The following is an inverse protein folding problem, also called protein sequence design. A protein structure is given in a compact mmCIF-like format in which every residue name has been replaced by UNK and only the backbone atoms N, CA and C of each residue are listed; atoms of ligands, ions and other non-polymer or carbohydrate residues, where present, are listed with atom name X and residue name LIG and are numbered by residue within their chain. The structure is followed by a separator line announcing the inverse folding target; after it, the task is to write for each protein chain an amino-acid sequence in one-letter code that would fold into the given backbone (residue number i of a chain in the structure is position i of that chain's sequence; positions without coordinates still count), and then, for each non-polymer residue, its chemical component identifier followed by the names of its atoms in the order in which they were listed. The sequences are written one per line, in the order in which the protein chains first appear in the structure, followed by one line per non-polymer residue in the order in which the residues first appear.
data_IF_962501409471
#
_entry.id   IF_962501409471
#
_cell.length_a   1.000
_cell.length_b   1.000
_cell.length_c   1.000
_cell.angle_alpha   90.00
_cell.angle_beta   90.00
_cell.angle_gamma   90.00
#
_symmetry.space_group_name_H-M   'P 1'
#
loop_
_entity.id
_entity.type
_entity.pdbx_description
1 polymer ?
#
# COMPACT_ATOMS: atom_id res chain seq x y z
N UNK A 1 -27.48 -16.98 39.15
CA UNK A 1 -26.27 -16.30 38.40
C UNK A 1 -25.29 -17.66 38.18
N UNK A 2 -24.87 -18.07 37.12
CA UNK A 2 -24.21 -19.05 36.58
C UNK A 2 -23.36 -18.37 35.78
N UNK A 3 -22.12 -18.08 35.97
CA UNK A 3 -20.57 -17.68 34.94
C UNK A 3 -20.64 -19.04 34.36
N UNK A 4 -20.77 -18.60 33.07
CA UNK A 4 -20.75 -19.65 32.19
C UNK A 4 -19.27 -19.04 31.45
N UNK A 5 -18.23 -19.23 32.46
CA UNK A 5 -16.60 -18.93 31.51
C UNK A 5 -16.62 -20.44 30.38
N UNK A 6 -16.79 -19.53 29.47
CA UNK A 6 -16.70 -20.90 28.32
C UNK A 6 -15.03 -20.56 27.79
N UNK A 7 -14.34 -21.70 27.88
CA UNK A 7 -12.69 -21.23 27.72
C UNK A 7 -12.34 -21.24 26.45
N UNK A 8 -11.89 -19.65 26.48
CA UNK A 8 -11.11 -19.07 25.30
C UNK A 8 -10.44 -20.58 24.77
N UNK A 9 -10.54 -20.16 23.07
CA UNK A 9 -9.95 -20.70 22.55
C UNK A 9 -9.05 -20.71 22.74
N UNK A 10 -7.90 -22.05 22.05
CA UNK A 10 -6.29 -22.24 22.41
C UNK A 10 -5.68 -21.25 21.70
N UNK A 11 -5.37 -19.80 21.96
CA UNK A 11 -4.75 -19.15 21.42
C UNK A 11 -3.37 -19.44 21.98
N UNK A 12 -2.47 -20.70 21.23
CA UNK A 12 -1.40 -21.28 22.09
C UNK A 12 -0.20 -20.38 21.68
N UNK A 13 0.41 -19.86 22.75
CA UNK A 13 1.37 -18.69 22.44
C UNK A 13 0.92 -17.23 23.05
N UNK A 14 -0.59 -16.84 23.07
CA UNK A 14 -0.56 -15.61 24.01
C UNK A 14 -0.58 -15.35 25.15
N UNK A 15 -0.13 -14.97 26.05
CA UNK A 15 -0.01 -14.67 27.54
C UNK A 15 -1.23 -14.58 27.94
N UNK A 16 -2.03 -14.72 28.66
CA UNK A 16 -3.69 -15.18 28.98
C UNK A 16 -3.96 -13.56 29.67
N UNK A 17 -2.51 -13.00 30.75
CA UNK A 17 -2.58 -11.45 30.81
C UNK A 17 -2.59 -10.41 30.08
N UNK A 18 -1.89 -10.45 28.90
CA UNK A 18 -2.20 -9.23 27.07
C UNK A 18 -3.15 -9.41 27.26
N UNK A 19 -3.76 -10.73 26.69
CA UNK A 19 -5.30 -10.87 26.04
C UNK A 19 -6.47 -10.47 27.36
N UNK A 20 -6.57 -10.66 28.21
CA UNK A 20 -7.08 -9.92 29.41
C UNK A 20 -7.47 -8.89 29.52
N UNK A 21 -6.17 -7.75 29.08
CA UNK A 21 -5.77 -6.32 29.27
C UNK A 21 -6.29 -6.29 28.03
N UNK A 22 -6.29 -6.61 26.77
CA UNK A 22 -7.09 -6.44 25.93
C UNK A 22 -8.33 -6.46 25.48
N UNK A 23 -8.56 -7.57 25.89
CA UNK A 23 -10.09 -7.32 26.32
C UNK A 23 -10.72 -6.60 27.04
N UNK A 24 -10.33 -6.25 28.43
CA UNK A 24 -10.82 -5.13 29.14
C UNK A 24 -10.76 -3.59 28.88
N UNK A 25 -9.69 -3.65 27.42
CA UNK A 25 -9.32 -2.17 26.86
C UNK A 25 -10.21 -2.20 25.91
N UNK A 26 -10.44 -3.20 25.30
CA UNK A 26 -11.75 -3.21 24.15
C UNK A 26 -13.09 -3.12 24.56
N UNK A 27 -13.26 -3.49 26.10
CA UNK A 27 -14.38 -3.28 26.70
C UNK A 27 -14.89 -1.96 27.23
N UNK A 28 -13.46 -1.11 27.57
CA UNK A 28 -14.02 0.18 27.92
C UNK A 28 -14.09 0.98 27.02
N UNK A 29 -13.36 1.34 25.86
CA UNK A 29 -13.17 1.73 24.88
C UNK A 29 -14.45 1.54 24.09
N UNK A 30 -15.22 0.47 24.18
CA UNK A 30 -15.97 -0.04 22.87
C UNK A 30 -15.50 -0.20 21.71
N UNK A 31 -14.29 -0.39 21.14
CA UNK A 31 -13.63 -0.43 19.88
C UNK A 31 -12.37 -1.00 20.26
N UNK A 32 -11.53 -1.83 19.46
CA UNK A 32 -10.35 -2.27 19.60
C UNK A 32 -9.98 -1.94 17.44
N UNK A 33 -8.66 -1.81 17.41
CA UNK A 33 -8.08 -1.37 16.33
C UNK A 33 -7.50 -2.71 16.00
N UNK A 34 -7.16 -2.98 14.29
CA UNK A 34 -6.38 -4.26 14.09
C UNK A 34 -4.93 -4.34 14.72
N UNK A 35 -4.34 -3.28 14.95
CA UNK A 35 -3.01 -3.26 15.27
C UNK A 35 -2.85 -3.48 16.27
N UNK A 36 -3.64 -3.50 17.44
CA UNK A 36 -3.84 -3.76 18.99
C UNK A 36 -4.15 -5.07 19.26
N UNK A 37 -5.16 -5.62 18.31
CA UNK A 37 -4.92 -7.07 18.12
C UNK A 37 -3.58 -7.80 18.04
N UNK A 38 -2.92 -7.47 16.73
CA UNK A 38 -1.89 -8.11 16.38
C UNK A 38 -0.88 -7.93 16.54
N UNK A 39 -0.41 -6.85 17.79
CA UNK A 39 0.59 -6.93 18.95
C UNK A 39 0.38 -7.96 19.66
N UNK A 40 -0.67 -7.95 20.45
CA UNK A 40 -1.15 -9.14 21.38
C UNK A 40 -1.05 -10.86 20.84
N UNK A 41 -0.95 -10.62 19.09
CA UNK A 41 -1.15 -12.47 18.87
C UNK A 41 0.75 -11.93 18.31
N UNK A 42 1.35 -11.20 18.25
CA UNK A 42 2.35 -11.44 17.37
C UNK A 42 3.18 -12.85 17.16
N UNK A 43 3.10 -13.32 18.75
CA UNK A 43 3.68 -14.80 18.58
C UNK A 43 2.74 -16.00 18.40
N UNK A 44 1.57 -15.79 17.95
CA UNK A 44 0.72 -17.06 17.41
C UNK A 44 0.45 -16.60 15.64
N UNK A 45 0.76 -17.99 15.02
CA UNK A 45 0.39 -17.85 13.56
C UNK A 45 -0.85 -17.60 13.35
N UNK A 46 -1.04 -16.06 12.62
CA UNK A 46 -2.35 -15.72 12.30
C UNK A 46 -2.75 -16.34 11.32
N UNK A 47 -3.73 -17.39 11.39
CA UNK A 47 -4.62 -18.02 9.98
C UNK A 47 -5.82 -17.89 9.93
N UNK A 48 -6.39 -17.95 9.13
CA UNK A 48 -7.99 -17.96 8.77
C UNK A 48 -9.20 -17.95 10.07
N UNK A 49 -8.60 -19.47 10.78
CA UNK A 49 -9.26 -19.65 11.66
C UNK A 49 -9.07 -19.27 13.30
N UNK A 50 -7.81 -18.77 13.48
CA UNK A 50 -7.77 -17.76 14.43
C UNK A 50 -8.07 -16.59 14.53
N UNK A 51 -8.41 -15.86 12.91
CA UNK A 51 -9.20 -14.57 12.77
C UNK A 51 -10.84 -14.23 13.10
N UNK A 52 -10.99 -15.65 12.36
CA UNK A 52 -12.33 -16.06 12.19
C UNK A 52 -12.89 -16.00 13.81
N UNK A 53 -11.78 -16.78 14.92
CA UNK A 53 -12.75 -17.08 16.41
C UNK A 53 -11.44 -15.46 16.84
N UNK A 54 -11.19 -15.00 16.60
CA UNK A 54 -10.77 -13.54 17.55
C UNK A 54 -12.13 -12.40 17.34
N UNK A 55 -12.83 -12.35 15.90
CA UNK A 55 -13.82 -11.31 15.46
C UNK A 55 -14.73 -12.23 16.19
N UNK A 56 -15.50 -13.44 16.18
CA UNK A 56 -16.50 -13.79 16.92
C UNK A 56 -16.24 -13.31 18.46
N UNK A 57 -14.92 -13.58 18.85
CA UNK A 57 -15.19 -13.56 20.21
C UNK A 57 -15.39 -11.93 20.86
N UNK A 58 -14.53 -11.10 19.99
CA UNK A 58 -14.64 -9.44 20.36
C UNK A 58 -16.44 -9.21 19.95
N UNK A 59 -16.98 -9.38 18.77
CA UNK A 59 -18.38 -8.82 18.71
C UNK A 59 -19.05 -9.89 19.84
N UNK A 60 -18.63 -11.26 20.60
CA UNK A 60 -19.76 -11.54 21.70
C UNK A 60 -19.44 -11.13 22.80
N UNK A 61 -18.52 -10.04 22.93
CA UNK A 61 -18.11 -9.42 24.26
C UNK A 61 -18.70 -7.87 24.23
N UNK A 62 -19.44 -7.90 22.68
CA UNK A 62 -19.84 -6.62 22.50
C UNK A 62 -18.35 -5.12 21.82
N UNK A 63 -17.21 -5.34 21.56
CA UNK A 63 -16.03 -4.89 20.84
C UNK A 63 -16.39 -4.42 19.85
N UNK A 64 -16.38 -3.57 19.13
CA UNK A 64 -15.91 -3.26 17.66
C UNK A 64 -14.58 -3.15 16.92
N UNK A 65 -14.54 -4.56 15.86
CA UNK A 65 -13.19 -4.27 15.53
C UNK A 65 -12.96 -2.81 14.21
N UNK A 66 -12.20 -2.06 14.65
CA UNK A 66 -11.56 -1.18 13.84
C UNK A 66 -10.91 -1.41 13.25
N UNK A 67 -11.53 -2.35 11.93
CA UNK A 67 -10.33 -2.37 10.32
C UNK A 67 -9.88 -1.70 9.92
N UNK A 68 -10.40 -0.62 9.90
CA UNK A 68 -9.77 0.98 9.33
C UNK A 68 -8.57 1.13 9.71
N UNK A 69 -7.28 1.17 8.93
CA UNK A 69 -5.78 1.35 9.17
C UNK A 69 -5.82 2.81 8.56
N UNK A 70 -5.99 3.51 9.83
CA UNK A 70 -6.05 4.86 9.86
C UNK A 70 -4.61 5.60 9.45
N UNK A 71 -4.59 5.76 7.97
CA UNK A 71 -3.43 6.04 7.37
C UNK A 71 -2.93 7.50 7.42
N UNK A 72 -3.39 7.99 9.00
CA UNK A 72 -3.08 8.66 9.88
C UNK A 72 -1.79 8.52 10.62
N UNK A 73 -1.24 7.29 10.82
CA UNK A 73 0.36 6.49 11.68
C UNK A 73 1.17 6.29 11.09
N UNK A 74 1.08 6.73 9.41
CA UNK A 74 2.71 7.09 9.85
C UNK A 74 3.64 8.38 9.97
N UNK A 75 4.63 8.58 10.64
CA UNK A 75 4.72 9.74 11.21
C UNK A 75 4.95 11.17 10.28
N UNK A 76 4.00 11.57 10.36
CA UNK A 76 3.54 13.37 9.52
C UNK A 76 3.71 14.27 10.83
N UNK A 77 5.33 13.99 11.04
CA UNK A 77 5.49 15.92 12.29
C UNK A 77 6.16 16.61 11.24
N UNK A 78 5.43 17.30 10.92
CA UNK A 78 5.24 18.81 10.42
C UNK A 78 5.66 19.34 12.07
N UNK A 79 6.43 20.47 11.86
CA UNK A 79 6.90 21.60 13.23
C UNK A 79 5.94 22.03 13.85
N UNK A 80 6.11 21.61 15.34
CA UNK A 80 5.20 22.77 15.75
C UNK A 80 6.41 22.46 17.53
N UNK A 81 6.78 23.67 17.87
CA UNK A 81 7.61 23.89 18.61
C UNK A 81 7.32 23.87 20.29
N UNK A 82 7.22 22.95 21.12
CA UNK A 82 7.90 23.19 22.48
C UNK A 82 8.53 21.80 23.17
N UNK A 83 9.30 22.15 24.07
CA UNK A 83 10.60 20.79 24.52
C UNK A 83 10.70 20.44 25.64
N UNK A 84 11.01 19.42 26.35
CA UNK A 84 11.24 17.76 26.06
C UNK A 84 11.17 16.55 27.30
N UNK A 85 10.88 15.76 27.24
CA UNK A 85 11.56 14.54 28.12
C UNK A 85 12.43 13.36 27.51
N UNK A 86 13.34 13.05 27.36
CA UNK A 86 13.92 11.56 26.98
C UNK A 86 13.44 10.89 27.62
N UNK A 87 13.12 9.58 27.52
CA UNK A 87 13.80 8.29 28.02
C UNK A 87 14.07 7.33 27.00
N UNK A 88 15.92 7.26 26.75
CA UNK A 88 16.10 6.29 26.25
C UNK A 88 16.23 4.65 26.35
N UNK A 89 16.71 3.87 25.57
CA UNK A 89 16.98 2.54 25.77
C UNK A 89 16.00 1.56 25.47
N UNK A 90 16.80 0.03 25.12
CA UNK A 90 17.60 -0.45 24.44
C UNK A 90 17.27 -1.39 23.73
N UNK A 91 17.83 -1.97 22.62
CA UNK A 91 18.38 -3.67 22.56
C UNK A 91 17.21 -4.83 21.80
N UNK A 92 17.79 -4.55 20.89
CA UNK A 92 16.92 -5.76 19.87
C UNK A 92 17.27 -6.04 18.53
N UNK A 93 18.77 -5.51 18.30
CA UNK A 93 19.07 -6.17 17.00
C UNK A 93 18.79 -7.75 16.81
N UNK A 94 18.14 -7.87 16.35
CA UNK A 94 17.51 -9.30 15.23
C UNK A 94 18.24 -9.10 14.03
N UNK A 95 19.71 -9.66 14.02
CA UNK A 95 20.65 -9.87 12.72
C UNK A 95 19.92 -11.05 11.97
N UNK A 96 18.71 -10.78 11.64
CA UNK A 96 18.44 -11.74 10.65
C UNK A 96 17.46 -11.07 9.48
N UNK A 97 18.67 -11.00 8.62
CA UNK A 97 18.15 -10.35 7.54
C UNK A 97 18.00 -11.07 6.21
N UNK A 98 16.73 -11.96 6.01
CA UNK A 98 15.70 -11.69 5.09
C UNK A 98 14.95 -10.39 4.81
N UNK A 99 15.57 -10.11 3.67
CA UNK A 99 14.72 -8.72 3.23
C UNK A 99 13.08 -9.42 3.17
N UNK A 100 12.10 -9.44 3.71
CA UNK A 100 10.78 -9.77 3.04
C UNK A 100 10.53 -8.37 1.68
N UNK A 101 10.55 -9.53 0.75
CA UNK A 101 10.07 -8.75 -0.50
C UNK A 101 8.91 -7.78 -0.34
N UNK A 102 7.84 -7.75 0.30
CA UNK A 102 7.15 -7.34 0.39
C UNK A 102 6.99 -5.63 0.92
N UNK A 103 7.94 -5.89 1.87
CA UNK A 103 8.45 -4.92 3.24
C UNK A 103 9.55 -4.13 2.56
N UNK A 104 10.20 -4.96 1.59
CA UNK A 104 10.71 -3.80 0.35
C UNK A 104 10.44 -3.21 -0.29
N UNK A 105 9.39 -4.00 -1.15
CA UNK A 105 8.80 -3.27 -1.91
C UNK A 105 7.53 -2.60 -1.75
N UNK A 106 6.87 -1.94 -0.25
CA UNK A 106 6.19 -1.12 0.42
C UNK A 106 7.00 -0.12 0.26
N UNK A 107 8.52 -0.32 1.26
CA UNK A 107 9.35 0.84 1.21
C UNK A 107 10.15 1.87 0.10
N UNK A 108 10.05 1.19 -1.13
CA UNK A 108 10.03 1.51 -2.45
C UNK A 108 9.14 2.50 -2.86
N UNK A 109 7.70 1.97 -2.99
CA UNK A 109 6.94 2.76 -3.32
C UNK A 109 6.33 4.00 -2.18
N UNK A 110 6.47 3.46 -1.13
CA UNK A 110 6.64 4.91 0.23
C UNK A 110 7.30 6.06 -0.03
N UNK A 111 8.75 5.85 -0.91
CA UNK A 111 9.45 6.80 -1.08
C UNK A 111 8.81 8.23 -2.22
N UNK A 112 8.20 7.76 -3.15
CA UNK A 112 7.90 8.56 -4.06
C UNK A 112 6.24 9.09 -3.58
N UNK A 113 6.55 10.73 -4.25
CA UNK A 113 5.20 11.41 -3.39
C UNK A 113 4.03 11.42 -3.72
N UNK A 114 2.72 11.49 -3.61
CA UNK A 114 1.58 11.30 -4.17
C UNK A 114 1.69 12.75 -4.99
N UNK A 115 1.03 12.23 -6.12
CA UNK A 115 0.54 13.68 -6.89
C UNK A 115 -0.92 14.26 -7.10
N UNK A 116 -0.97 15.37 -7.57
CA UNK A 116 -1.71 16.30 -7.28
C UNK A 116 -2.55 16.42 -8.80
N UNK A 117 -3.85 16.95 -8.82
CA UNK A 117 -4.95 16.73 -9.91
C UNK A 117 -3.85 17.31 -11.26
N UNK A 118 -3.34 18.81 -11.02
CA UNK A 118 -2.37 19.65 -11.76
C UNK A 118 -1.37 18.50 -12.16
N UNK A 119 -0.59 17.62 -11.52
CA UNK A 119 0.65 17.29 -11.96
C UNK A 119 0.17 16.44 -12.50
N UNK A 120 -0.47 15.21 -12.28
CA UNK A 120 -1.06 14.23 -13.24
C UNK A 120 -1.66 14.48 -14.66
N UNK A 121 -2.21 15.83 -14.77
CA UNK A 121 -2.41 16.79 -16.35
C UNK A 121 -1.25 16.51 -17.00
N UNK A 122 -0.63 17.12 -15.79
CA UNK A 122 0.47 17.49 -17.11
C UNK A 122 1.80 16.26 -17.30
N UNK A 123 1.81 15.24 -16.36
CA UNK A 123 2.06 14.14 -17.33
C UNK A 123 1.39 13.27 -18.14
N UNK A 124 0.00 13.67 -18.05
CA UNK A 124 -0.85 12.74 -18.72
C UNK A 124 -0.58 13.73 -20.42
N UNK A 125 -0.01 15.24 -20.01
CA UNK A 125 0.46 15.73 -21.41
C UNK A 125 1.45 15.64 -22.02
N UNK A 126 2.57 14.97 -21.22
CA UNK A 126 4.04 14.90 -21.87
C UNK A 126 3.88 13.56 -22.07
N UNK A 127 2.74 12.18 -22.11
CA UNK A 127 2.93 11.18 -22.41
C UNK A 127 2.18 10.91 -23.63
N UNK A 128 1.14 11.65 -23.91
CA UNK A 128 0.57 11.65 -24.74
C UNK A 128 1.04 12.16 -25.72
N UNK A 129 1.98 13.66 -26.09
CA UNK A 129 2.78 13.85 -26.95
C UNK A 129 4.33 12.96 -27.12
N UNK A 130 4.76 12.46 -26.25
CA UNK A 130 5.90 10.93 -26.37
C UNK A 130 4.97 10.20 -27.08
N UNK A 131 3.97 9.68 -27.05
CA UNK A 131 2.84 8.34 -27.47
C UNK A 131 3.03 8.97 -29.03
N UNK A 132 2.27 10.11 -29.42
CA UNK A 132 2.54 10.83 -31.01
C UNK A 132 4.34 10.64 -31.72
N UNK A 133 4.89 10.95 -30.57
CA UNK A 133 6.17 11.35 -30.95
C UNK A 133 6.90 9.64 -31.64
N UNK A 134 6.18 8.47 -30.83
CA UNK A 134 6.89 7.74 -30.99
C UNK A 134 6.15 7.00 -32.02
N UNK A 135 5.04 7.08 -32.55
CA UNK A 135 3.98 7.01 -33.28
C UNK A 135 4.98 7.44 -34.61
N UNK A 136 4.93 8.74 -34.53
CA UNK A 136 5.24 9.05 -36.03
C UNK A 136 7.04 8.58 -36.78
N UNK A 137 7.95 8.30 -35.33
CA UNK A 137 9.08 8.10 -35.54
C UNK A 137 8.90 6.15 -36.86
N UNK A 138 7.51 5.59 -35.62
CA UNK A 138 7.35 4.33 -36.29
C UNK A 138 6.56 4.26 -37.97
N UNK A 139 5.81 5.25 -37.88
CA UNK A 139 5.15 5.25 -39.31
C UNK A 139 6.14 5.68 -40.68
N UNK A 140 7.12 6.50 -40.07
CA UNK A 140 8.20 6.95 -41.15
C UNK A 140 9.04 5.51 -40.76
N UNK A 141 9.43 4.89 -39.72
CA UNK A 141 10.36 3.89 -40.04
C UNK A 141 9.51 2.89 -40.87
N UNK A 142 7.92 2.67 -40.86
CA UNK A 142 7.62 1.74 -41.61
C UNK A 142 7.04 2.12 -43.39
N UNK A 143 7.06 3.54 -43.36
CA UNK A 143 6.80 3.87 -44.84
C UNK A 143 8.73 3.89 -45.36
N UNK A 144 9.59 3.63 -45.03
CA UNK A 144 11.19 4.07 -45.26
C UNK A 144 11.54 5.46 -45.36
N UNK A 145 10.85 6.08 -44.91
CA UNK A 145 10.66 8.02 -44.97
C UNK A 145 12.14 8.20 -43.94
N UNK A 146 13.16 9.01 -45.19
CA UNK A 146 14.00 9.65 -43.78
C UNK A 146 13.73 10.56 -43.43
N UNK A 147 14.02 11.40 -42.21
CA UNK A 147 13.51 12.01 -41.28
C UNK A 147 14.82 13.07 -41.38
N UNK A 148 14.68 14.07 -41.49
CA UNK A 148 15.40 14.97 -41.65
C UNK A 148 16.29 14.45 -40.08
N UNK A 149 17.23 14.52 -39.53
CA UNK A 149 18.49 14.93 -38.58
C UNK A 149 17.68 15.78 -37.60
N UNK A 150 17.26 16.63 -37.04
CA UNK A 150 16.82 17.88 -36.49
C UNK A 150 15.29 17.10 -36.02
N UNK A 151 14.77 16.41 -36.59
CA UNK A 151 12.87 16.24 -36.50
C UNK A 151 13.55 14.72 -36.08
N UNK A 152 13.83 13.67 -36.30
CA UNK A 152 14.02 12.87 -35.62
C UNK A 152 14.91 12.47 -34.28
N UNK A 153 15.97 13.15 -33.95
CA UNK A 153 16.31 14.34 -32.58
C UNK A 153 15.05 14.52 -31.62
N UNK A 154 14.20 15.71 -32.09
CA UNK A 154 12.83 16.04 -31.47
C UNK A 154 12.11 14.99 -31.09
N UNK A 155 11.80 14.11 -32.13
CA UNK A 155 11.09 12.92 -31.43
C UNK A 155 11.15 12.19 -30.94
N UNK A 156 12.54 11.46 -30.67
CA UNK A 156 13.46 10.61 -30.22
C UNK A 156 13.02 11.63 -28.57
N UNK A 157 13.51 12.75 -28.62
CA UNK A 157 13.14 13.35 -27.08
C UNK A 157 12.19 13.43 -26.18
N UNK A 158 11.04 13.80 -27.61
CA UNK A 158 9.63 13.89 -27.06
C UNK A 158 9.31 12.13 -26.54
N UNK A 159 9.41 11.39 -26.93
CA UNK A 159 9.53 9.37 -26.69
C UNK A 159 9.89 9.24 -25.70
N UNK A 160 11.08 9.42 -25.30
CA UNK A 160 11.57 9.63 -24.27
C UNK A 160 11.34 10.23 -22.74
N UNK A 161 10.86 11.14 -23.27
CA UNK A 161 10.15 12.33 -22.28
C UNK A 161 8.69 11.70 -21.81
N UNK A 162 7.67 11.25 -23.06
CA UNK A 162 6.34 10.56 -22.41
C UNK A 162 6.88 9.03 -21.65
N UNK A 163 7.97 8.39 -22.28
CA UNK A 163 7.96 7.07 -21.51
C UNK A 163 8.58 7.32 -19.94
N UNK A 164 9.00 8.94 -19.34
CA UNK A 164 9.16 9.10 -18.01
C UNK A 164 8.12 9.46 -17.57
N UNK A 165 7.46 10.21 -17.99
CA UNK A 165 6.24 10.46 -17.35
C UNK A 165 5.09 9.39 -17.22
N UNK A 166 5.27 8.27 -18.07
CA UNK A 166 4.85 7.51 -17.53
C UNK A 166 4.29 6.53 -16.69
N UNK A 167 6.12 6.43 -16.69
CA UNK A 167 6.60 6.05 -15.19
C UNK A 167 6.44 6.49 -14.18
N UNK A 168 6.73 7.94 -13.89
CA UNK A 168 6.55 8.41 -12.98
C UNK A 168 4.81 8.84 -12.58
N UNK A 169 4.35 8.67 -13.28
CA UNK A 169 2.64 8.44 -12.75
C UNK A 169 2.29 7.00 -12.64
N UNK A 170 2.99 6.10 -13.04
CA UNK A 170 3.01 4.49 -12.52
C UNK A 170 3.15 4.69 -11.09
N UNK A 171 4.46 5.18 -11.05
CA UNK A 171 4.94 4.87 -9.93
C UNK A 171 4.24 5.90 -8.78
N UNK A 172 3.89 6.65 -8.95
CA UNK A 172 2.97 7.68 -8.30
C UNK A 172 1.66 7.34 -7.25
N UNK A 173 1.30 6.11 -8.37
CA UNK A 173 0.19 5.77 -8.43
C UNK A 173 0.02 3.86 -7.63
N UNK A 174 1.08 3.35 -7.64
CA UNK A 174 1.48 1.80 -7.03
C UNK A 174 0.89 1.89 -5.66
N UNK A 175 0.53 2.86 -4.93
CA UNK A 175 -0.04 2.92 -3.74
C UNK A 175 -1.28 2.51 -3.42
N UNK A 176 -2.03 3.01 -5.00
CA UNK A 176 -3.31 2.81 -4.90
C UNK A 176 -3.43 1.25 -5.42
N UNK A 177 -2.63 0.68 -6.21
CA UNK A 177 -2.73 -0.69 -6.31
C UNK A 177 -2.88 -1.83 -4.79
N UNK A 178 -1.72 -1.55 -4.11
CA UNK A 178 -1.57 -2.20 -2.91
C UNK A 178 -2.78 -1.88 -1.83
N UNK A 179 -3.41 -0.78 -1.96
CA UNK A 179 -4.46 -0.62 -1.45
C UNK A 179 -5.68 -1.52 -1.84
N UNK A 180 -6.07 -1.36 -2.99
CA UNK A 180 -7.15 -2.18 -3.31
C UNK A 180 -6.58 -3.76 -3.44
N UNK A 181 -4.97 -4.42 -4.25
CA UNK A 181 -4.87 -5.96 -3.49
C UNK A 181 -5.15 -5.75 -2.43
N UNK A 182 -4.69 -5.50 -1.02
CA UNK A 182 -5.26 -5.96 0.10
C UNK A 182 -6.33 -6.42 0.18
N UNK A 183 -7.52 -5.96 0.04
CA UNK A 183 -8.91 -6.28 0.06
C UNK A 183 -8.94 -7.79 -0.62
N UNK A 184 -8.17 -8.38 -1.46
CA UNK A 184 -8.27 -9.50 -2.07
C UNK A 184 -7.02 -10.34 -1.46
N UNK A 185 -6.72 -10.57 -0.06
CA UNK A 185 -6.06 -11.38 0.58
C UNK A 185 -6.66 -12.27 0.92
N UNK A 186 -6.29 -13.85 1.13
CA UNK A 186 -6.92 -14.60 1.86
C UNK A 186 -7.78 -15.44 0.53
N UNK A 187 -8.18 -14.69 -0.69
CA UNK A 187 -9.24 -15.93 -1.87
C UNK A 187 -8.07 -16.99 -1.99
N UNK A 188 -7.38 -17.30 -1.67
CA UNK A 188 -5.76 -18.20 -2.61
C UNK A 188 -5.26 -17.82 -4.02
N UNK A 189 -4.52 -16.62 -3.56
CA UNK A 189 -3.48 -15.83 -4.07
C UNK A 189 -2.90 -15.53 -3.17
N UNK A 190 -1.36 -15.36 -3.63
CA UNK A 190 -0.39 -14.54 -2.57
C UNK A 190 -0.53 -12.65 -2.76
N UNK A 191 -0.03 -12.30 -1.84
CA UNK A 191 -0.72 -10.64 -1.82
C UNK A 191 0.36 -10.33 -2.91
N UNK A 192 1.64 -10.52 -3.43
CA UNK A 192 2.43 -10.30 -4.56
C UNK A 192 2.39 -10.77 -5.63
N UNK A 193 1.62 -11.71 -5.75
CA UNK A 193 0.61 -11.67 -7.25
C UNK A 193 -0.34 -10.66 -7.52
N UNK A 194 -1.14 -10.40 -6.72
CA UNK A 194 -2.29 -9.39 -6.27
C UNK A 194 -1.97 -8.37 -7.02
N UNK A 195 -0.94 -7.97 -6.45
CA UNK A 195 -0.05 -6.67 -6.67
C UNK A 195 0.26 -6.72 -7.77
N UNK A 196 1.06 -7.52 -8.23
CA UNK A 196 1.54 -7.52 -9.75
C UNK A 196 0.57 -7.79 -10.91
N UNK A 197 -0.69 -8.68 -10.46
CA UNK A 197 -1.84 -8.39 -11.67
C UNK A 197 -2.23 -6.92 -11.23
N UNK A 198 -2.50 -5.97 -10.26
CA UNK A 198 -2.51 -4.99 -9.95
C UNK A 198 -2.07 -3.65 -11.25
N UNK A 199 -0.59 -4.11 -10.53
CA UNK A 199 0.40 -3.08 -11.68
C UNK A 199 0.27 -3.05 -12.70
N UNK A 200 -0.73 -3.97 -13.56
CA UNK A 200 -0.14 -4.92 -15.04
C UNK A 200 -1.28 -3.86 -15.18
N UNK A 201 -2.69 -4.25 -14.62
CA UNK A 201 -3.48 -3.28 -14.95
C UNK A 201 -3.30 -1.42 -14.51
N UNK A 202 -2.59 -1.41 -13.66
CA UNK A 202 -2.03 0.34 -13.50
C UNK A 202 -1.76 0.74 -14.81
N UNK A 203 -0.97 -0.23 -15.22
CA UNK A 203 0.04 0.19 -16.64
C UNK A 203 -0.72 0.76 -17.95
N UNK A 204 -1.85 -0.14 -18.07
CA UNK A 204 -2.55 -0.08 -19.24
C UNK A 204 -3.77 1.03 -19.01
N UNK A 205 -4.04 0.95 -17.60
CA UNK A 205 -4.87 2.54 -17.41
C UNK A 205 -4.27 3.39 -17.60
N UNK A 206 -3.01 3.43 -17.65
CA UNK A 206 -2.21 4.88 -17.55
C UNK A 206 -2.27 4.92 -19.28
N UNK A 207 -1.86 4.13 -19.54
CA UNK A 207 -1.54 4.53 -21.82
C UNK A 207 -3.34 4.32 -22.09
N UNK A 208 -4.26 4.83 -21.24
CA UNK A 208 -5.37 4.66 -21.70
C UNK A 208 -5.91 5.87 -21.57
N UNK A 209 -5.29 6.91 -19.95
CA UNK A 209 -5.79 7.75 -19.11
C UNK A 209 -6.01 8.85 -20.03
N UNK A 210 -7.61 9.43 -19.71
CA UNK A 210 -7.75 10.65 -20.54
C UNK A 210 -8.11 11.85 -19.38
N UNK A 211 -7.13 12.92 -19.58
CA UNK A 211 -6.98 14.16 -18.92
C UNK A 211 -7.85 15.26 -18.78
N UNK A 212 -9.09 14.74 -20.24
CA UNK A 212 -9.38 16.25 -20.30
C UNK A 212 -10.75 15.33 -19.62
N UNK A 213 -11.30 14.41 -19.15
CA UNK A 213 -12.51 13.87 -18.74
C UNK A 213 -12.93 14.80 -17.28
N UNK A 214 -11.64 15.36 -16.84
CA UNK A 214 -11.68 15.88 -15.41
C UNK A 214 -12.35 14.87 -14.12
N UNK A 215 -11.95 14.12 -13.99
CA UNK A 215 -12.02 12.93 -12.75
C UNK A 215 -10.90 12.70 -11.65
#
# INVERSE_FOLDING_TARGET
MTDAVTPLPPWAGVPEGELEALLAKGKAKGELTLDEVLQVMKDVEVTTDVILGVRAMLHREGIALDETLDAAALPTTAVRARSPKAVEASGGESQGGTSDPVRMYLKEIGRVSLLNGEQEVELAKRIEAGSHASERLADAAAAGELLERPEELRLQRLARDGEVAKQALTQANLRLVVSIAKRYVGRGMLLLDLIQEGNLGLMRAVEKFDYTKGF
#
